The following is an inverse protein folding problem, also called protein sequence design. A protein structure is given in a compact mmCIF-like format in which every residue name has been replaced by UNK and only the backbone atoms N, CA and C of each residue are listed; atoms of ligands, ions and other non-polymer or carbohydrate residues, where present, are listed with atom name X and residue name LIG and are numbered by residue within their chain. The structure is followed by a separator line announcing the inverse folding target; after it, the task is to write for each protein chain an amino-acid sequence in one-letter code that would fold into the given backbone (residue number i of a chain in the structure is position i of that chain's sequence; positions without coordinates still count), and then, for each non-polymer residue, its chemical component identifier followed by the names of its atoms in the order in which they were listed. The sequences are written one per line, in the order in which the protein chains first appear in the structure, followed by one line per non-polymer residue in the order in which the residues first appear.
data_IF_782656599053
#
_entry.id   IF_782656599053
#
_cell.length_a   1.000
_cell.length_b   1.000
_cell.length_c   1.000
_cell.angle_alpha   90.00
_cell.angle_beta   90.00
_cell.angle_gamma   90.00
#
_symmetry.space_group_name_H-M   'P 1'
#
loop_
_entity.id
_entity.type
_entity.pdbx_description
1 polymer ?
#
# COMPACT_ATOMS: atom_id res chain seq x y z
N UNK A 1 -16.99 -2.49 -19.94
CA UNK A 1 -16.53 -2.86 -18.91
C UNK A 1 -17.55 -2.83 -17.58
N UNK A 2 -17.89 -4.17 -16.67
CA UNK A 2 -19.40 -4.20 -16.23
C UNK A 2 -18.40 -3.20 -14.58
N UNK A 3 -19.13 -2.81 -13.77
CA UNK A 3 -18.90 -1.82 -12.80
C UNK A 3 -18.85 -2.84 -11.62
N UNK A 4 -17.76 -3.23 -11.09
CA UNK A 4 -17.13 -4.49 -10.19
C UNK A 4 -18.13 -4.04 -8.52
N UNK A 5 -19.21 -4.71 -8.47
CA UNK A 5 -19.80 -4.43 -6.75
C UNK A 5 -19.15 -3.97 -6.19
N UNK A 6 -19.21 -2.50 -5.37
CA UNK A 6 -18.43 -2.26 -3.74
C UNK A 6 -18.38 -2.93 -2.69
N UNK A 7 -19.43 -4.05 -2.61
CA UNK A 7 -19.87 -4.82 -1.49
C UNK A 7 -19.18 -6.16 -1.66
N UNK A 8 -17.91 -6.47 -2.29
CA UNK A 8 -17.91 -8.10 -2.55
C UNK A 8 -16.15 -7.49 -2.74
N UNK A 9 -15.54 -7.84 -1.79
CA UNK A 9 -14.00 -8.15 -1.66
C UNK A 9 -13.40 -8.80 -2.37
N UNK A 10 -13.87 -10.14 -2.51
CA UNK A 10 -13.39 -11.50 -2.86
C UNK A 10 -13.19 -10.99 -4.27
N UNK A 11 -14.75 -10.38 -4.88
CA UNK A 11 -14.13 -9.92 -6.71
C UNK A 11 -12.99 -8.80 -6.52
N UNK A 12 -12.87 -8.18 -5.95
CA UNK A 12 -11.47 -7.31 -5.92
C UNK A 12 -10.40 -7.69 -5.86
N UNK A 13 -10.02 -8.79 -5.13
CA UNK A 13 -8.52 -9.72 -5.05
C UNK A 13 -8.95 -10.68 -5.90
N UNK A 14 -9.87 -11.00 -6.62
CA UNK A 14 -9.59 -11.92 -8.16
C UNK A 14 -9.25 -10.75 -8.83
N UNK A 15 -9.57 -9.62 -8.82
CA UNK A 15 -9.30 -8.98 -10.23
C UNK A 15 -7.69 -8.29 -10.00
N UNK A 16 -7.80 -8.66 -8.98
CA UNK A 16 -6.04 -8.07 -8.69
C UNK A 16 -5.02 -9.53 -8.89
N UNK A 17 -5.61 -10.87 -8.97
CA UNK A 17 -4.83 -11.63 -9.09
C UNK A 17 -4.80 -12.09 -10.23
N UNK A 18 -5.71 -11.59 -11.20
CA UNK A 18 -5.63 -12.27 -12.91
C UNK A 18 -5.45 -10.67 -13.12
N UNK A 19 -4.75 -9.49 -12.59
CA UNK A 19 -4.14 -7.98 -13.20
C UNK A 19 -2.53 -8.84 -13.19
N UNK A 20 -2.44 -9.26 -11.91
CA UNK A 20 -0.60 -9.81 -11.83
C UNK A 20 -0.62 -10.63 -12.79
N UNK A 21 -1.27 -11.90 -13.09
CA UNK A 21 -1.49 -12.61 -14.00
C UNK A 21 -0.83 -11.95 -15.60
N UNK A 22 -2.06 -11.33 -15.77
CA UNK A 22 -1.79 -10.52 -17.44
C UNK A 22 -0.43 -10.09 -17.35
N UNK A 23 0.31 -9.65 -16.30
CA UNK A 23 1.42 -8.90 -16.41
C UNK A 23 2.46 -10.20 -15.62
N UNK A 24 2.66 -11.44 -16.14
CA UNK A 24 3.70 -12.63 -15.77
C UNK A 24 3.58 -12.71 -14.44
N UNK A 25 2.87 -12.38 -13.26
CA UNK A 25 3.04 -11.94 -11.93
C UNK A 25 2.56 -13.57 -11.46
N UNK A 26 2.99 -14.14 -10.79
CA UNK A 26 2.22 -15.34 -10.36
C UNK A 26 2.54 -15.28 -8.96
N UNK A 27 1.50 -15.96 -7.77
CA UNK A 27 1.58 -15.56 -6.34
C UNK A 27 1.98 -17.01 -5.63
N UNK A 28 2.89 -16.97 -5.06
CA UNK A 28 3.28 -18.79 -4.57
C UNK A 28 2.83 -19.37 -3.71
N UNK A 29 2.10 -20.54 -4.06
CA UNK A 29 1.63 -21.00 -2.58
C UNK A 29 2.08 -21.01 -1.57
N UNK A 30 1.95 -20.84 -0.04
CA UNK A 30 2.19 -20.45 0.95
C UNK A 30 2.53 -19.02 1.59
N UNK A 31 2.63 -18.45 0.47
CA UNK A 31 2.80 -16.55 0.88
C UNK A 31 1.91 -16.10 1.66
N UNK A 32 2.48 -14.99 2.34
CA UNK A 32 1.98 -13.88 2.99
C UNK A 32 0.52 -13.78 2.27
N UNK A 33 1.06 -13.13 0.89
CA UNK A 33 -0.45 -12.62 0.24
C UNK A 33 -1.04 -14.10 0.08
N UNK A 34 -1.10 -14.99 -0.56
CA UNK A 34 -1.90 -15.80 -0.80
C UNK A 34 -3.07 -16.34 0.77
N UNK A 35 -2.09 -16.69 1.76
CA UNK A 35 -2.62 -16.51 3.04
C UNK A 35 -4.04 -15.12 3.36
N UNK A 36 -3.73 -13.89 3.20
CA UNK A 36 -4.60 -13.12 3.17
C UNK A 36 -6.14 -13.10 2.34
N UNK A 37 -5.42 -13.78 0.92
CA UNK A 37 -6.31 -13.85 -0.30
C UNK A 37 -7.72 -14.91 0.44
N UNK A 38 -7.18 -15.34 0.80
CA UNK A 38 -7.37 -16.86 1.35
C UNK A 38 -8.82 -16.52 2.87
N UNK A 39 -7.92 -16.07 3.57
CA UNK A 39 -8.49 -14.98 4.37
C UNK A 39 -10.22 -14.27 4.10
N UNK A 40 -9.86 -13.31 3.01
CA UNK A 40 -10.68 -12.58 2.08
C UNK A 40 -11.84 -13.26 2.04
N UNK A 41 -11.34 -14.69 0.98
CA UNK A 41 -12.59 -15.43 0.56
C UNK A 41 -13.11 -16.25 1.36
N UNK A 42 -12.92 -16.61 2.58
CA UNK A 42 -13.43 -17.26 3.39
C UNK A 42 -14.27 -16.23 4.26
N UNK A 43 -13.76 -15.40 4.36
CA UNK A 43 -14.85 -14.19 5.21
C UNK A 43 -15.87 -13.92 4.51
N UNK A 44 -16.22 -13.71 3.16
CA UNK A 44 -17.42 -13.72 2.17
C UNK A 44 -18.40 -14.80 1.93
N UNK A 45 -17.51 -15.90 1.83
CA UNK A 45 -18.35 -17.41 2.32
C UNK A 45 -18.99 -17.48 3.72
N UNK A 46 -18.18 -17.42 4.28
CA UNK A 46 -18.71 -16.99 6.11
C UNK A 46 -20.26 -15.76 6.02
N UNK A 47 -20.31 -14.79 5.03
CA UNK A 47 -21.16 -14.21 5.16
C UNK A 47 -22.37 -14.24 4.32
N UNK A 48 -21.81 -15.14 3.38
CA UNK A 48 -23.22 -15.92 2.26
C UNK A 48 -24.07 -17.13 2.98
N UNK A 49 -23.34 -17.06 4.73
CA UNK A 49 -24.12 -18.30 5.50
C UNK A 49 -23.17 -19.35 5.60
N UNK A 50 -21.98 -19.20 5.67
CA UNK A 50 -21.00 -20.07 6.54
C UNK A 50 -21.03 -19.89 7.92
N UNK A 51 -20.08 -21.05 8.73
CA UNK A 51 -20.19 -20.90 9.89
C UNK A 51 -18.60 -20.16 10.22
N UNK A 52 -18.90 -18.81 11.28
CA UNK A 52 -17.86 -18.28 11.62
C UNK A 52 -17.05 -18.89 12.82
N UNK A 53 -16.15 -18.96 14.02
CA UNK A 53 -15.70 -19.25 15.07
C UNK A 53 -15.64 -17.88 15.54
N UNK A 54 -16.41 -17.46 16.48
CA UNK A 54 -16.91 -15.70 16.99
C UNK A 54 -15.84 -15.62 18.34
N UNK A 55 -14.99 -17.11 18.89
CA UNK A 55 -14.30 -16.72 19.75
C UNK A 55 -12.49 -16.40 18.98
N UNK A 56 -12.49 -16.92 17.96
CA UNK A 56 -11.24 -16.08 17.26
C UNK A 56 -11.10 -14.54 17.52
N UNK A 57 -10.22 -14.29 17.55
CA UNK A 57 -9.56 -12.80 17.37
C UNK A 57 -8.77 -12.96 16.22
N UNK A 58 -9.34 -12.31 15.28
CA UNK A 58 -9.50 -12.18 13.50
C UNK A 58 -8.84 -10.68 13.45
N UNK A 59 -8.52 -9.79 14.12
CA UNK A 59 -8.11 -8.28 14.07
C UNK A 59 -7.08 -8.18 13.09
N UNK A 60 -6.07 -8.94 13.64
CA UNK A 60 -4.49 -9.12 12.88
C UNK A 60 -4.63 -9.38 11.15
N UNK A 61 -5.47 -10.03 10.64
CA UNK A 61 -5.89 -10.77 9.70
C UNK A 61 -6.74 -9.95 8.84
N UNK A 62 -7.74 -9.20 9.58
CA UNK A 62 -8.86 -7.69 8.78
C UNK A 62 -8.07 -7.16 8.69
N UNK A 63 -6.63 -6.71 9.15
CA UNK A 63 -6.31 -5.17 9.07
C UNK A 63 -5.40 -5.49 7.79
N UNK A 64 -4.99 -6.88 7.27
CA UNK A 64 -3.94 -7.18 6.33
C UNK A 64 -4.94 -7.43 5.26
N UNK A 65 -6.46 -7.33 5.34
CA UNK A 65 -7.55 -7.59 4.38
C UNK A 65 -7.34 -6.54 3.82
N UNK A 66 -8.17 -5.67 4.28
CA UNK A 66 -8.27 -4.29 4.44
C UNK A 66 -7.17 -3.50 3.69
N UNK A 67 -6.19 -3.52 3.49
CA UNK A 67 -4.93 -3.09 3.06
C UNK A 67 -4.87 -4.02 1.53
N UNK A 68 -5.23 -5.32 1.49
CA UNK A 68 -5.22 -5.87 -0.18
C UNK A 68 -6.29 -5.32 -0.65
N UNK A 69 -7.33 -5.60 0.14
CA UNK A 69 -8.76 -5.10 -0.95
C UNK A 69 -8.81 -3.53 -1.38
N UNK A 70 -7.76 -2.31 -0.74
CA UNK A 70 -7.82 -1.26 -0.77
C UNK A 70 -6.66 -1.31 -2.23
N UNK A 71 -5.54 -1.83 -2.13
CA UNK A 71 -4.61 -1.89 -3.21
C UNK A 71 -4.87 -2.76 -4.08
N UNK A 72 -5.88 -3.79 -4.34
CA UNK A 72 -6.36 -3.99 -5.21
C UNK A 72 -7.71 -2.82 -5.76
N UNK A 73 -8.31 -2.16 -5.41
CA UNK A 73 -9.39 -1.58 -6.03
C UNK A 73 -8.23 -0.78 -6.95
N UNK A 74 -7.50 -0.43 -6.13
CA UNK A 74 -6.12 0.50 -6.79
C UNK A 74 -5.47 0.27 -7.84
N UNK A 75 -5.19 -0.83 -7.87
CA UNK A 75 -4.80 -1.93 -9.03
C UNK A 75 -5.77 -1.88 -10.08
N UNK A 76 -6.83 -1.99 -9.78
CA UNK A 76 -7.63 -2.39 -11.06
C UNK A 76 -8.23 -0.92 -11.43
N UNK A 77 -8.24 0.06 -10.72
CA UNK A 77 -8.35 1.47 -11.52
C UNK A 77 -7.70 1.61 -11.88
N UNK A 78 -6.45 1.54 -11.95
CA UNK A 78 -5.22 1.70 -12.60
C UNK A 78 -5.11 1.17 -13.85
N UNK A 79 -5.32 -0.17 -13.98
CA UNK A 79 -5.22 -0.87 -15.18
C UNK A 79 -6.52 -0.45 -15.84
N UNK A 80 -7.72 -0.17 -15.53
CA UNK A 80 -9.08 0.36 -16.23
C UNK A 80 -8.89 1.63 -17.01
N UNK A 81 -7.75 2.34 -16.33
CA UNK A 81 -7.58 3.98 -16.91
C UNK A 81 -6.53 4.04 -18.16
N UNK A 82 -5.81 2.60 -18.16
CA UNK A 82 -5.10 2.45 -18.88
C UNK A 82 -2.94 2.86 -18.46
N UNK A 83 -2.97 3.14 -17.05
CA UNK A 83 -1.87 3.85 -16.66
C UNK A 83 -0.96 2.83 -15.58
N UNK A 84 -1.54 1.57 -15.57
CA UNK A 84 -1.16 0.28 -14.81
C UNK A 84 0.18 0.14 -14.42
N UNK A 85 1.05 0.53 -16.11
CA UNK A 85 2.55 0.14 -16.33
C UNK A 85 3.71 0.55 -15.23
N UNK A 86 3.87 2.13 -15.03
CA UNK A 86 5.00 2.32 -14.09
C UNK A 86 4.44 1.82 -12.62
N UNK A 87 3.25 0.59 -12.41
CA UNK A 87 3.77 0.66 -10.83
C UNK A 87 3.76 -1.49 -10.97
N UNK A 88 4.28 -2.01 -12.38
CA UNK A 88 4.17 -3.42 -12.78
C UNK A 88 5.69 -3.81 -11.87
N UNK A 89 6.17 -2.95 -12.16
CA UNK A 89 7.58 -3.73 -11.35
C UNK A 89 7.69 -3.28 -9.86
N UNK A 90 6.87 -2.60 -8.97
CA UNK A 90 6.38 -2.89 -7.74
C UNK A 90 5.24 -3.92 -7.48
N UNK A 91 4.02 -4.04 -8.44
CA UNK A 91 3.68 -5.82 -8.60
C UNK A 91 4.09 -6.74 -8.37
N UNK A 92 5.49 -6.65 -9.25
CA UNK A 92 6.65 -7.89 -8.81
C UNK A 92 6.51 -8.36 -7.62
N UNK A 93 7.00 -7.65 -6.65
CA UNK A 93 7.59 -7.89 -5.73
C UNK A 93 6.42 -8.13 -4.46
N UNK A 94 5.08 -8.05 -4.45
CA UNK A 94 3.92 -8.26 -3.58
C UNK A 94 4.09 -9.75 -3.51
N UNK A 95 4.46 -10.80 -4.06
CA UNK A 95 4.50 -12.35 -3.87
C UNK A 95 6.14 -12.42 -2.83
N UNK A 96 6.82 -11.55 -2.56
CA UNK A 96 8.02 -11.85 -2.11
C UNK A 96 7.66 -11.34 -0.61
N UNK A 97 6.42 -10.96 -0.14
CA UNK A 97 6.92 -9.38 0.94
C UNK A 97 5.54 -9.89 1.54
N UNK A 98 5.94 -9.79 2.61
CA UNK A 98 4.70 -9.80 3.95
C UNK A 98 4.02 -8.27 3.60
N UNK A 99 2.69 -8.53 3.85
CA UNK A 99 1.48 -7.80 3.82
C UNK A 99 1.49 -6.72 4.57
N UNK A 100 2.32 -6.09 5.10
CA UNK A 100 1.66 -5.37 6.93
C UNK A 100 2.16 -3.69 6.39
N UNK A 101 0.61 -3.18 5.90
CA UNK A 101 0.43 -1.63 5.80
C UNK A 101 0.11 -1.33 7.38
N UNK A 102 -0.63 -2.15 7.42
CA UNK A 102 -1.69 -1.48 8.61
C UNK A 102 -0.91 -2.65 9.74
N UNK A 103 0.22 -3.24 10.27
CA UNK A 103 1.09 -3.78 11.37
C UNK A 103 2.39 -3.38 11.50
N UNK A 104 2.70 -3.36 12.33
CA UNK A 104 4.07 -3.07 12.93
C UNK A 104 4.99 -4.24 12.34
N UNK A 105 6.09 -3.17 11.07
CA UNK A 105 7.31 -4.57 10.59
C UNK A 105 8.36 -3.29 10.45
N UNK A 106 8.77 -3.62 11.23
CA UNK A 106 10.51 -3.30 11.58
C UNK A 106 11.46 -3.71 10.89
N UNK A 107 11.81 -2.87 9.91
CA UNK A 107 12.90 -3.71 8.78
C UNK A 107 12.63 -4.38 7.80
N UNK A 108 11.44 -4.40 7.57
CA UNK A 108 10.73 -4.79 6.15
C UNK A 108 10.57 -4.35 4.86
N UNK A 109 11.68 -4.40 4.27
CA UNK A 109 11.62 -3.77 3.22
C UNK A 109 10.72 -3.57 2.20
N UNK A 110 10.29 -5.30 2.41
CA UNK A 110 9.31 -5.64 0.95
C UNK A 110 7.88 -4.75 1.64
N UNK A 111 7.65 -4.52 2.84
CA UNK A 111 6.67 -3.63 3.40
C UNK A 111 6.49 -2.09 2.98
N UNK A 112 8.13 -1.50 2.89
CA UNK A 112 8.28 -0.43 2.55
C UNK A 112 7.68 0.38 1.37
N UNK A 113 8.50 -1.01 -0.03
CA UNK A 113 7.55 -0.77 -1.51
C UNK A 113 6.20 -0.46 -1.73
N UNK A 114 5.91 -1.61 -0.38
CA UNK A 114 4.67 -1.60 -0.57
C UNK A 114 3.85 -0.67 -0.71
N UNK A 115 4.27 0.46 0.76
CA UNK A 115 4.14 1.86 0.82
C UNK A 115 3.62 2.47 -0.37
N UNK A 116 5.15 2.72 -1.29
CA UNK A 116 5.77 3.29 -2.38
C UNK A 116 4.10 3.01 -3.46
N UNK A 117 4.35 1.69 -3.45
CA UNK A 117 3.37 1.27 -4.43
C UNK A 117 1.86 1.83 -3.87
N UNK A 118 1.49 1.83 -2.79
CA UNK A 118 -0.12 2.55 -2.37
C UNK A 118 0.09 3.94 -2.64
N UNK A 119 0.58 4.95 -1.90
CA UNK A 119 1.24 6.04 -2.56
C UNK A 119 1.04 6.21 -4.06
N UNK A 120 2.35 5.78 -5.10
CA UNK A 120 1.97 6.11 -6.33
C UNK A 120 1.01 5.75 -7.09
N UNK A 121 0.10 4.51 -6.80
CA UNK A 121 -1.12 4.49 -7.37
C UNK A 121 -2.48 5.76 -6.63
N UNK A 122 -2.21 5.82 -5.21
CA UNK A 122 -3.11 6.85 -5.36
C UNK A 122 -3.23 8.14 -5.94
N UNK A 123 -1.33 8.76 -6.01
CA UNK A 123 -1.47 9.55 -7.14
C UNK A 123 -1.59 9.43 -8.08
N UNK A 124 -1.86 8.35 -9.05
CA UNK A 124 -2.35 8.30 -10.19
C UNK A 124 -3.90 8.63 -10.51
N UNK A 125 -4.78 8.67 -9.61
CA UNK A 125 -5.91 9.42 -9.11
C UNK A 125 -5.96 10.43 -8.90
N UNK A 126 -5.00 11.14 -8.55
CA UNK A 126 -5.26 12.92 -8.58
C UNK A 126 -4.37 13.54 -10.21
N UNK A 127 -3.81 12.65 -10.85
CA UNK A 127 -2.90 13.21 -12.11
C UNK A 127 -2.65 11.86 -12.88
N UNK A 128 -1.83 12.66 -13.85
CA UNK A 128 -0.85 11.94 -14.84
C UNK A 128 0.21 12.07 -14.96
N UNK A 129 0.78 11.10 -15.92
CA UNK A 129 2.24 10.92 -15.75
C UNK A 129 2.86 10.23 -14.94
N UNK A 130 2.34 9.61 -13.87
CA UNK A 130 2.87 8.57 -13.43
C UNK A 130 4.24 8.13 -13.54
N UNK A 131 5.55 8.62 -12.55
CA UNK A 131 6.45 7.79 -12.47
C UNK A 131 7.37 6.95 -11.04
N UNK A 132 7.67 5.84 -11.01
CA UNK A 132 7.91 4.95 -10.10
C UNK A 132 9.37 4.96 -10.29
N UNK A 133 10.13 5.37 -9.20
CA UNK A 133 11.53 4.92 -9.04
C UNK A 133 11.78 3.28 -8.78
N UNK A 134 12.53 2.63 -9.56
CA UNK A 134 12.57 1.27 -9.98
C UNK A 134 13.17 0.97 -8.56
N UNK A 135 11.64 -0.57 -7.65
CA UNK A 135 11.98 -0.88 -6.55
C UNK A 135 13.48 -1.59 -6.22
N UNK A 136 13.86 -2.36 -6.74
CA UNK A 136 14.94 -3.06 -6.97
C UNK A 136 16.35 -2.12 -7.28
N UNK A 137 16.38 -1.24 -7.85
CA UNK A 137 17.69 -0.72 -8.95
C UNK A 137 17.60 1.06 -8.41
N UNK A 138 16.92 1.77 -8.01
CA UNK A 138 16.79 2.81 -6.93
C UNK A 138 18.48 2.99 -6.28
N UNK A 139 18.97 3.91 -6.90
CA UNK A 139 20.01 4.48 -6.00
C UNK A 139 20.04 5.43 -5.19
N UNK A 140 18.14 5.72 -4.11
CA UNK A 140 18.32 7.17 -3.76
C UNK A 140 18.49 8.15 -4.11
N UNK A 141 18.50 8.35 -5.38
CA UNK A 141 18.66 9.81 -6.18
C UNK A 141 17.70 10.26 -6.78
N UNK A 142 16.44 9.83 -7.01
CA UNK A 142 14.85 10.00 -7.16
C UNK A 142 14.31 10.02 -6.39
N UNK A 143 13.01 10.85 -6.20
CA UNK A 143 11.61 10.46 -5.22
C UNK A 143 11.06 9.22 -5.43
N UNK A 144 10.58 9.07 -4.70
CA UNK A 144 9.96 7.18 -5.30
C UNK A 144 8.52 7.44 -6.21
N UNK A 145 8.25 8.53 -6.20
CA UNK A 145 7.17 8.71 -7.44
C UNK A 145 7.11 10.09 -7.75
N UNK A 146 6.68 10.40 -9.39
CA UNK A 146 6.78 11.83 -9.78
C UNK A 146 5.55 11.34 -10.68
N UNK A 147 4.69 12.88 -10.51
CA UNK A 147 3.58 12.74 -10.76
C UNK A 147 2.89 13.95 -11.69
N UNK A 148 2.39 14.47 -12.56
CA UNK A 148 1.59 15.79 -12.88
C UNK A 148 0.36 15.82 -12.07
N UNK A 149 0.55 17.03 -11.45
CA UNK A 149 -0.94 17.16 -10.70
C UNK A 149 -1.36 19.00 -10.92
N UNK A 150 -2.34 19.06 -11.69
CA UNK A 150 -2.53 20.77 -11.91
C UNK A 150 -1.23 21.81 -12.34
N UNK A 151 -0.73 20.99 -13.81
CA UNK A 151 0.32 21.39 -14.39
C UNK A 151 1.36 21.49 -13.57
N UNK A 152 1.69 20.85 -12.71
CA UNK A 152 2.92 21.36 -11.86
C UNK A 152 3.58 19.13 -11.89
N UNK A 153 4.49 19.22 -11.98
CA UNK A 153 5.86 17.92 -11.48
C UNK A 153 5.71 18.10 -10.46
N UNK A 154 5.19 17.09 -9.64
CA UNK A 154 5.22 16.70 -8.30
C UNK A 154 6.16 15.82 -7.82
N UNK A 155 7.06 15.62 -6.88
CA UNK A 155 7.85 14.91 -6.35
C UNK A 155 7.82 14.44 -5.22
N UNK A 156 7.68 12.91 -5.23
CA UNK A 156 7.12 12.70 -3.40
C UNK A 156 8.28 11.11 -2.99
N UNK A 157 8.73 11.90 -2.14
CA UNK A 157 9.86 10.41 -1.04
C UNK A 157 9.21 10.10 -0.15
N UNK A 158 8.75 8.64 -0.33
CA UNK A 158 8.18 7.76 0.94
C UNK A 158 9.32 7.17 2.23
N UNK A 159 9.03 8.06 2.97
CA UNK A 159 9.37 7.50 4.39
C UNK A 159 8.41 6.36 5.12
N UNK A 160 9.21 5.27 5.92
CA UNK A 160 8.37 4.66 6.85
C UNK A 160 9.31 5.03 8.27
N UNK A 161 9.03 5.51 8.90
CA UNK A 161 9.39 5.86 10.58
C UNK A 161 9.88 4.41 11.06
N UNK A 162 10.80 4.63 11.53
CA UNK A 162 10.85 3.15 12.62
C UNK A 162 10.77 3.49 14.36
N UNK A 163 10.61 4.63 14.29
CA UNK A 163 10.86 4.92 15.58
C UNK A 163 10.45 6.38 16.06
N UNK A 164 9.63 6.71 17.58
CA UNK A 164 9.43 8.03 18.21
C UNK A 164 10.21 9.35 17.61
N UNK A 165 11.60 8.69 17.99
CA UNK A 165 12.78 9.91 18.11
C UNK A 165 12.64 11.22 17.05
N UNK A 166 12.52 12.17 17.65
CA UNK A 166 12.50 13.20 16.69
C UNK A 166 13.76 13.47 15.84
N UNK A 167 15.01 12.77 16.19
CA UNK A 167 16.13 12.66 15.54
C UNK A 167 15.94 12.17 14.09
N UNK A 168 15.08 10.41 14.76
CA UNK A 168 14.68 9.66 13.27
C UNK A 168 13.67 10.33 12.34
N UNK A 169 12.89 11.48 12.96
CA UNK A 169 11.65 11.82 11.74
C UNK A 169 12.40 12.60 11.05
N UNK A 170 13.60 13.63 11.69
CA UNK A 170 14.18 14.51 11.03
C UNK A 170 15.17 13.82 9.87
N UNK A 171 15.76 13.11 10.05
CA UNK A 171 16.71 12.39 9.77
C UNK A 171 16.07 11.86 8.20
N UNK A 172 15.20 11.25 8.36
CA UNK A 172 14.02 11.14 7.20
C UNK A 172 13.08 11.88 6.66
N UNK A 173 13.41 13.38 7.02
CA UNK A 173 12.83 14.42 6.42
C UNK A 173 14.14 14.81 5.32
N UNK A 174 14.93 14.51 6.19
CA UNK A 174 16.36 15.84 5.54
C UNK A 174 15.98 14.01 4.51
N UNK A 175 16.75 12.55 4.56
CA UNK A 175 16.53 12.17 3.31
C UNK A 175 15.88 12.73 2.07
N UNK A 176 14.30 12.67 2.42
CA UNK A 176 13.64 13.23 1.56
C UNK A 176 13.66 13.92 0.67
N UNK A 177 13.95 15.15 1.06
CA UNK A 177 14.15 16.42 1.02
C UNK A 177 15.14 16.07 -0.05
N UNK A 178 16.43 15.35 0.22
CA UNK A 178 17.69 15.19 -0.72
C UNK A 178 17.47 14.48 -1.99
N UNK A 179 16.32 13.36 -1.70
CA UNK A 179 16.25 13.12 -3.09
C UNK A 179 15.53 13.63 -3.98
N UNK A 180 14.30 14.28 -3.76
CA UNK A 180 13.31 15.40 -3.78
C UNK A 180 14.20 16.33 -5.28
N UNK A 181 15.08 17.19 -4.20
CA UNK A 181 16.10 18.25 -4.63
C UNK A 181 17.21 17.88 -5.43
N UNK A 182 17.77 16.14 -5.70
CA UNK A 182 18.18 16.21 -6.79
C UNK A 182 17.75 15.68 -8.48
N UNK A 183 15.92 15.41 -8.40
CA UNK A 183 15.23 15.38 -9.22
C UNK A 183 15.11 16.66 -10.10
N UNK A 184 15.85 16.56 -11.01
CA UNK A 184 15.69 17.38 -12.06
C UNK A 184 13.90 17.73 -12.80
N UNK A 185 13.58 16.81 -12.83
CA UNK A 185 11.95 16.77 -13.19
C UNK A 185 11.24 17.53 -12.34
N UNK A 186 11.12 18.12 -10.71
CA UNK A 186 10.66 17.54 -10.18
C UNK A 186 9.98 19.82 -9.73
N UNK A 187 9.12 20.32 -9.61
CA UNK A 187 8.86 21.67 -9.51
C UNK A 187 7.92 21.92 -8.36
N UNK A 188 7.72 20.33 -7.51
CA UNK A 188 6.91 21.19 -6.40
C UNK A 188 7.73 19.27 -5.94
N UNK A 189 7.68 19.57 -4.36
CA UNK A 189 8.36 18.48 -3.79
C UNK A 189 7.61 18.37 -2.26
N UNK A 190 7.34 16.71 -2.03
CA UNK A 190 6.68 16.77 -0.60
C UNK A 190 7.11 14.86 -0.12
N UNK A 191 7.08 15.19 1.60
CA UNK A 191 8.07 14.17 1.77
C UNK A 191 7.21 13.46 2.65
N UNK A 192 6.01 11.95 2.42
CA UNK A 192 5.10 11.55 3.05
C UNK A 192 5.76 10.61 4.23
N UNK A 193 5.36 11.08 4.83
CA UNK A 193 5.71 9.75 6.15
C UNK A 193 4.65 8.22 6.21
N UNK A 194 5.20 7.40 6.38
CA UNK A 194 4.13 5.77 6.94
C UNK A 194 4.21 5.85 8.27
N UNK A 195 2.91 6.11 9.41
CA UNK A 195 3.46 5.79 10.86
C UNK A 195 2.91 4.80 11.22
N UNK A 196 3.21 3.72 10.31
CA UNK A 196 3.01 2.03 11.04
C UNK A 196 3.31 1.30 12.07
N UNK A 197 4.94 1.92 12.18
CA UNK A 197 5.49 1.81 13.36
C UNK A 197 5.53 2.37 14.83
N UNK A 198 5.00 3.50 13.98
CA UNK A 198 4.69 4.61 15.28
C UNK A 198 3.06 4.61 15.53
N UNK A 199 2.18 3.88 15.08
CA UNK A 199 0.95 3.78 15.37
C UNK A 199 0.84 2.39 16.71
N UNK A 200 0.08 2.18 17.35
CA UNK A 200 0.10 1.43 18.90
C UNK A 200 -1.43 0.92 18.06
N UNK A 201 -1.44 -0.51 17.19
CA UNK A 201 -2.34 -1.00 17.31
C UNK A 201 -3.26 -1.58 17.97
N UNK A 202 -2.57 -2.10 18.98
CA UNK A 202 -2.83 -2.98 20.25
C UNK A 202 -3.77 -2.23 21.34
N UNK A 203 -4.06 -1.26 21.40
CA UNK A 203 -5.01 -0.32 22.09
C UNK A 203 -6.12 -0.71 21.89
N UNK A 204 -6.66 -0.99 22.98
CA UNK A 204 -7.99 -1.57 22.92
C UNK A 204 -8.30 -0.17 23.25
N UNK A 205 -9.52 0.42 23.00
CA UNK A 205 -10.11 2.24 23.23
C UNK A 205 -11.25 1.43 24.72
N UNK A 206 -10.10 1.38 25.85
CA UNK A 206 -11.43 1.39 26.83
C UNK A 206 -11.97 2.50 27.04
N UNK A 207 -13.38 2.55 26.47
CA UNK A 207 -14.07 3.34 26.58
C UNK A 207 -14.63 3.29 27.91
N UNK A 208 -14.04 4.23 28.63
CA UNK A 208 -14.04 5.08 29.57
C UNK A 208 -14.65 6.18 28.85
N UNK A 209 -16.04 7.17 29.08
CA UNK A 209 -16.23 8.18 28.31
C UNK A 209 -15.04 9.29 28.65
N UNK A 210 -14.61 9.90 27.38
CA UNK A 210 -14.51 11.24 27.19
C UNK A 210 -13.63 11.48 25.99
N UNK A 211 -13.69 12.31 24.85
CA UNK A 211 -12.88 12.70 24.17
C UNK A 211 -12.43 12.25 22.70
N UNK A 212 -13.22 13.08 22.17
CA UNK A 212 -12.17 13.28 20.87
C UNK A 212 -11.04 13.44 20.41
N UNK A 213 -10.16 12.34 19.54
CA UNK A 213 -9.46 12.52 18.44
C UNK A 213 -9.09 11.39 17.62
N UNK A 214 -9.24 11.41 16.27
CA UNK A 214 -9.08 10.20 15.07
C UNK A 214 -10.26 9.86 14.72
#
# INVERSE_FOLDING_TARGET
MGKIPHEQAGVWVEALEQTLLENGITIPTGSDFESVWLFVKHREEARAGGTVDQMEDTRADHRKAIGLIHLARLVYRAKSRGCLQPFVNHLRLLPKWRFAQNDRAFFDEGSNKVFELLFGLVCSEAGDGVVMDDPVRSKGKNPDVLVTIDNRRWGFACKVLSGYSGQTVYERLQEGIDQIEKASEAEVGCVVFNLKNVMDYTKRTKGGSNGLLC
#
